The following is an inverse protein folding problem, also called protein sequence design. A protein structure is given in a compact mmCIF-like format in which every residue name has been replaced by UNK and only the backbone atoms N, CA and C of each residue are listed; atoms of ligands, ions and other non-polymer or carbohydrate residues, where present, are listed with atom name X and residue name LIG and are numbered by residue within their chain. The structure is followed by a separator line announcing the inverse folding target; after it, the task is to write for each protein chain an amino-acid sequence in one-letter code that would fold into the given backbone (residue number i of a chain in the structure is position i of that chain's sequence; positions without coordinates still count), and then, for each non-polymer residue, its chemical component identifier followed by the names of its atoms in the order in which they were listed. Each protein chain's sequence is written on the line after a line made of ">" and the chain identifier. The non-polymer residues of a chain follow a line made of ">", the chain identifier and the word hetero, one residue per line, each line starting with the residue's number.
data_IF_755326293728
#
_entry.id   IF_755326293728
#
_cell.length_a   1.000
_cell.length_b   1.000
_cell.length_c   1.000
_cell.angle_alpha   90.00
_cell.angle_beta   90.00
_cell.angle_gamma   90.00
#
_symmetry.space_group_name_H-M   'P 1'
#
loop_
_entity.id
_entity.type
_entity.pdbx_description
1 polymer ?
#
# COMPACT_ATOMS: atom_id res chain seq x y z
N UNK A 1 39.52 22.79 47.25
CA UNK A 1 39.04 23.80 46.69
C UNK A 1 37.71 22.60 46.25
N UNK A 2 36.66 23.12 46.57
CA UNK A 2 35.67 24.17 46.99
C UNK A 2 35.37 24.75 45.32
N UNK A 3 34.61 24.63 44.10
CA UNK A 3 33.27 24.48 44.20
C UNK A 3 31.86 23.71 43.16
N UNK A 4 31.20 23.26 44.10
CA UNK A 4 29.87 22.92 43.00
C UNK A 4 29.07 23.97 42.79
N UNK A 5 28.52 23.77 41.49
CA UNK A 5 26.96 24.83 40.96
C UNK A 5 26.49 23.79 40.56
N UNK A 6 25.03 23.97 41.34
CA UNK A 6 24.10 23.37 41.37
C UNK A 6 23.40 24.90 40.90
N UNK A 7 22.37 24.43 39.76
CA UNK A 7 21.71 25.23 38.96
C UNK A 7 20.18 24.62 39.24
N UNK A 8 19.21 24.32 39.60
CA UNK A 8 18.22 24.03 39.29
C UNK A 8 17.31 24.60 38.75
N UNK A 9 16.37 24.22 37.73
CA UNK A 9 15.14 24.81 37.38
C UNK A 9 14.21 23.66 36.76
N UNK A 10 13.41 24.20 37.86
CA UNK A 10 12.06 23.39 37.61
C UNK A 10 11.40 23.20 36.12
N UNK A 11 10.62 21.95 36.36
CA UNK A 11 9.61 21.85 34.96
C UNK A 11 8.07 22.32 34.41
N UNK A 12 8.48 22.37 33.32
CA UNK A 12 6.96 22.47 32.65
C UNK A 12 6.62 21.98 31.50
N UNK A 13 5.76 21.05 31.72
CA UNK A 13 5.60 20.08 30.64
C UNK A 13 4.70 21.15 29.44
N UNK A 14 5.70 20.73 27.90
CA UNK A 14 4.83 21.14 26.68
C UNK A 14 5.09 19.87 25.78
N UNK A 15 3.64 19.16 26.27
CA UNK A 15 3.27 17.83 24.80
C UNK A 15 3.90 18.64 23.47
N UNK A 16 5.20 18.28 22.95
CA UNK A 16 5.07 18.02 21.71
C UNK A 16 4.39 16.81 21.03
N UNK A 17 3.41 16.90 20.83
CA UNK A 17 2.84 16.06 20.63
C UNK A 17 3.21 16.55 18.67
N UNK A 18 4.31 15.33 18.20
CA UNK A 18 4.62 15.24 16.94
C UNK A 18 3.36 14.01 16.23
N UNK A 19 2.60 14.66 16.12
CA UNK A 19 0.93 13.93 15.33
C UNK A 19 1.12 12.81 14.93
N UNK A 20 0.68 11.54 15.34
CA UNK A 20 0.61 10.74 14.15
C UNK A 20 -0.13 11.05 13.19
N UNK A 21 0.90 11.27 12.22
CA UNK A 21 0.19 12.01 10.84
C UNK A 21 -1.20 10.24 10.75
N UNK A 22 -2.19 10.37 11.36
CA UNK A 22 -3.39 9.96 10.88
C UNK A 22 -4.08 10.59 9.81
N UNK A 23 -3.38 10.01 8.48
CA UNK A 23 -4.34 10.33 7.42
C UNK A 23 -4.13 8.87 6.14
N UNK A 24 -2.54 8.02 6.37
CA UNK A 24 -2.59 7.16 5.52
C UNK A 24 -2.97 5.93 5.50
N UNK A 25 -3.93 5.44 6.81
CA UNK A 25 -4.31 4.04 7.04
C UNK A 25 -5.92 3.81 6.52
N UNK A 26 -6.37 4.51 6.73
CA UNK A 26 -8.12 4.87 6.27
C UNK A 26 -7.82 4.90 4.66
N UNK A 27 -7.11 5.56 4.17
CA UNK A 27 -7.48 5.30 2.36
C UNK A 27 -7.21 3.92 1.51
N UNK A 28 -5.88 3.73 2.15
CA UNK A 28 -5.12 2.26 1.58
C UNK A 28 -5.94 1.43 2.30
N UNK A 29 -6.61 1.14 3.71
CA UNK A 29 -7.47 0.20 3.33
C UNK A 29 -8.71 0.06 2.24
N UNK A 30 -8.96 1.56 1.80
CA UNK A 30 -10.24 1.71 0.69
C UNK A 30 -9.98 1.13 -0.30
N UNK A 31 -8.46 1.62 -0.90
CA UNK A 31 -7.82 1.16 -1.80
C UNK A 31 -7.94 -0.37 -2.31
N UNK A 32 -7.33 -0.60 -0.78
CA UNK A 32 -7.19 -2.40 -1.28
C UNK A 32 -8.62 -2.79 -1.28
N UNK A 33 -9.99 -2.37 -0.91
CA UNK A 33 -10.57 -3.57 -0.88
C UNK A 33 -11.55 -3.16 -2.56
N UNK A 34 -11.73 -2.04 -2.29
CA UNK A 34 -11.72 -1.92 -4.01
C UNK A 34 -10.90 -2.10 -5.22
N UNK A 35 -9.58 -2.03 -4.88
CA UNK A 35 -8.90 -3.50 -5.97
C UNK A 35 -9.14 -5.13 -5.68
N UNK A 36 -9.08 -5.44 -4.86
CA UNK A 36 -9.81 -7.22 -4.65
C UNK A 36 -11.68 -6.78 -5.10
N UNK A 37 -12.28 -6.27 -5.29
CA UNK A 37 -13.77 -5.91 -5.70
C UNK A 37 -13.85 -6.38 -7.22
N UNK A 38 -12.49 -5.19 -7.76
CA UNK A 38 -12.41 -4.95 -9.31
C UNK A 38 -11.51 -6.13 -9.48
N UNK A 39 -10.79 -7.01 -8.76
CA UNK A 39 -10.11 -8.44 -9.48
C UNK A 39 -11.06 -9.00 -9.38
N UNK A 40 -12.08 -9.12 -8.62
CA UNK A 40 -12.92 -10.54 -8.09
C UNK A 40 -14.27 -10.01 -9.52
N UNK A 41 -14.45 -9.05 -10.14
CA UNK A 41 -14.99 -8.64 -11.06
C UNK A 41 -14.63 -8.88 -12.42
N UNK A 42 -13.22 -9.01 -12.68
CA UNK A 42 -12.21 -9.16 -13.96
C UNK A 42 -12.14 -10.25 -13.77
N UNK A 43 -12.09 -11.61 -12.56
CA UNK A 43 -11.71 -12.70 -12.85
C UNK A 43 -13.30 -13.27 -12.62
N UNK A 44 -13.06 -13.60 -14.49
CA UNK A 44 -14.86 -13.92 -14.87
C UNK A 44 -14.83 -16.03 -14.45
N UNK A 45 -13.68 -16.37 -14.60
CA UNK A 45 -14.00 -17.92 -14.37
C UNK A 45 -13.69 -18.38 -12.84
N UNK A 46 -13.35 -17.19 -11.62
CA UNK A 46 -13.34 -17.30 -10.23
C UNK A 46 -12.26 -18.29 -9.65
N UNK A 47 -11.38 -18.11 -10.24
CA UNK A 47 -9.90 -19.33 -10.42
C UNK A 47 -8.60 -17.97 -9.12
N UNK A 48 -8.78 -17.03 -8.88
CA UNK A 48 -8.16 -16.76 -8.22
C UNK A 48 -6.88 -16.06 -8.87
N UNK A 49 -6.78 -15.89 -10.17
CA UNK A 49 -6.03 -15.50 -11.09
C UNK A 49 -6.77 -13.97 -12.03
N UNK A 50 -5.87 -13.44 -12.84
CA UNK A 50 -6.42 -12.77 -14.16
C UNK A 50 -5.22 -13.42 -15.71
N UNK A 51 -6.13 -13.92 -16.26
CA UNK A 51 -5.50 -13.58 -17.73
C UNK A 51 -4.98 -12.24 -18.27
N UNK A 52 -4.81 -12.12 -19.16
CA UNK A 52 -4.44 -11.01 -19.62
C UNK A 52 -5.57 -10.48 -20.65
N UNK A 53 -6.47 -11.54 -21.03
CA UNK A 53 -7.67 -11.46 -21.74
C UNK A 53 -9.03 -10.88 -20.38
N UNK A 54 -9.09 -11.30 -19.38
CA UNK A 54 -9.44 -10.76 -18.62
C UNK A 54 -9.51 -9.80 -17.69
N UNK A 55 -8.23 -9.49 -17.34
CA UNK A 55 -7.39 -8.12 -17.45
C UNK A 55 -7.40 -6.97 -18.44
N UNK A 56 -7.96 -7.16 -19.63
CA UNK A 56 -8.29 -6.52 -20.62
C UNK A 56 -9.87 -5.80 -20.74
N UNK A 57 -10.49 -6.54 -20.43
CA UNK A 57 -11.90 -6.49 -20.24
C UNK A 57 -12.54 -5.32 -18.85
N UNK A 58 -11.54 -6.35 -17.67
CA UNK A 58 -12.02 -5.46 -16.16
C UNK A 58 -11.33 -4.52 -15.51
N UNK A 59 -9.83 -4.60 -16.04
CA UNK A 59 -8.67 -4.18 -15.51
C UNK A 59 -8.05 -3.42 -15.87
N UNK A 60 -7.80 -2.46 -17.53
CA UNK A 60 -7.31 -1.86 -18.43
C UNK A 60 -5.60 -1.76 -18.26
N UNK A 61 -5.59 -0.48 -16.62
CA UNK A 61 -4.72 -0.85 -16.04
C UNK A 61 -3.73 -1.73 -15.94
N UNK A 62 -4.42 -2.36 -15.44
CA UNK A 62 -3.35 -4.15 -15.18
C UNK A 62 -3.03 -4.38 -16.38
N UNK A 63 -4.29 -4.52 -17.40
CA UNK A 63 -3.48 -5.38 -18.86
C UNK A 63 -2.40 -4.38 -19.54
N UNK A 64 -2.40 -3.05 -19.00
CA UNK A 64 -1.34 -2.45 -20.15
C UNK A 64 0.07 -2.46 -18.97
N UNK A 65 0.05 -2.57 -17.61
CA UNK A 65 1.07 -3.36 -16.96
C UNK A 65 1.58 -4.65 -16.95
N UNK A 66 0.69 -5.78 -17.26
CA UNK A 66 0.42 -7.04 -17.15
C UNK A 66 2.00 -7.65 -16.90
N UNK A 67 2.81 -7.50 -17.88
CA UNK A 67 4.01 -7.82 -17.60
C UNK A 67 5.20 -7.45 -16.67
N UNK A 68 4.79 -6.46 -16.40
CA UNK A 68 5.28 -5.83 -14.86
C UNK A 68 4.77 -6.46 -13.47
N UNK A 69 3.81 -6.94 -13.81
CA UNK A 69 2.94 -7.72 -12.63
C UNK A 69 3.25 -9.08 -12.93
N UNK A 70 3.31 -9.88 -13.76
CA UNK A 70 3.31 -11.28 -13.72
C UNK A 70 5.25 -11.13 -14.08
N UNK A 71 5.47 -11.04 -13.11
CA UNK A 71 7.14 -11.35 -13.17
C UNK A 71 7.36 -12.84 -13.03
N UNK A 72 6.56 -13.71 -12.51
CA UNK A 72 7.02 -14.94 -12.70
C UNK A 72 6.83 -15.43 -14.39
N UNK A 73 6.37 -14.58 -14.98
CA UNK A 73 5.59 -15.01 -16.47
C UNK A 73 5.32 -16.54 -16.74
N UNK A 74 3.75 -16.57 -16.01
CA UNK A 74 2.78 -17.54 -16.04
C UNK A 74 1.83 -17.67 -16.66
N UNK A 75 1.65 -15.98 -17.43
CA UNK A 75 1.04 -15.69 -18.08
C UNK A 75 -0.77 -15.26 -16.82
N UNK A 76 -0.18 -15.02 -16.34
CA UNK A 76 -1.83 -14.67 -15.23
C UNK A 76 -1.32 -14.08 -14.21
N UNK A 77 -1.96 -13.06 -13.46
CA UNK A 77 -1.49 -11.91 -12.33
C UNK A 77 -2.01 -12.35 -11.27
N UNK A 78 -1.99 -12.52 -10.26
CA UNK A 78 -2.44 -12.80 -8.73
C UNK A 78 -2.53 -11.65 -7.95
N UNK A 79 -3.99 -11.59 -7.36
CA UNK A 79 -4.34 -10.11 -6.44
C UNK A 79 -2.88 -9.92 -5.56
N UNK A 80 -2.17 -11.18 -5.37
CA UNK A 80 -0.91 -10.72 -4.73
C UNK A 80 0.01 -9.76 -4.78
N UNK A 81 0.41 -9.85 -6.33
CA UNK A 81 1.53 -9.66 -7.26
C UNK A 81 0.74 -8.51 -7.51
N UNK A 82 -0.58 -8.02 -8.00
CA UNK A 82 -0.99 -6.99 -7.96
C UNK A 82 -1.06 -5.54 -6.77
N UNK A 83 -1.32 -6.51 -6.00
CA UNK A 83 -1.27 -5.72 -4.40
C UNK A 83 0.74 -5.04 -4.20
N UNK A 84 1.43 -6.14 -4.11
CA UNK A 84 2.94 -5.59 -4.57
C UNK A 84 3.11 -4.57 -5.29
N UNK A 85 2.56 -4.74 -7.04
CA UNK A 85 2.74 -3.88 -8.04
C UNK A 85 2.89 -2.27 -6.85
N UNK A 86 1.17 -2.42 -6.85
CA UNK A 86 0.34 -1.04 -5.97
C UNK A 86 0.96 -0.55 -4.85
N UNK A 87 1.66 -1.52 -4.15
CA UNK A 87 2.65 -0.71 -2.97
C UNK A 87 3.73 -0.12 -3.36
N UNK A 88 4.58 -0.91 -4.28
CA UNK A 88 5.81 -0.53 -5.07
C UNK A 88 5.21 1.13 -5.79
N UNK A 89 4.02 0.92 -6.56
CA UNK A 89 3.78 2.43 -7.06
C UNK A 89 3.41 3.55 -6.52
N UNK A 90 3.19 3.03 -5.05
CA UNK A 90 2.82 4.05 -4.30
C UNK A 90 4.33 4.69 -3.64
N UNK A 91 5.41 4.37 -3.68
CA UNK A 91 6.53 4.98 -3.09
C UNK A 91 7.37 5.77 -4.09
N UNK A 92 6.83 6.14 -5.24
CA UNK A 92 7.21 7.15 -6.39
C UNK A 92 6.58 8.71 -6.71
#
# INVERSE_FOLDING_TARGET
>A
MRTLITIGLLVVSGMAAAQPQMGGGAMRGRMANELESRFQQADANHDGKLTKEEATKGMPRVAQHFAEIDTDGKGYVTLDQLKTFMAQSQGQ
#
